data_IF_908692167138
#
_entry.id   IF_908692167138
#
_cell.length_a   1.000
_cell.length_b   1.000
_cell.length_c   1.000
_cell.angle_alpha   90.00
_cell.angle_beta   90.00
_cell.angle_gamma   90.00
#
_symmetry.space_group_name_H-M   'P 1'
#
loop_
_entity.id
_entity.type
_entity.pdbx_description
1 polymer ?
#
# COMPACT_ATOMS: atom_id res chain seq x y z
N UNK A 1 -29.09 -7.18 -40.28
CA UNK A 1 -28.70 -5.59 -39.43
C UNK A 1 -28.87 -5.71 -38.02
N UNK A 2 -27.67 -6.02 -37.37
CA UNK A 2 -27.74 -6.10 -35.48
C UNK A 2 -27.49 -4.91 -35.47
N UNK A 3 -28.35 -4.24 -34.37
CA UNK A 3 -28.13 -2.94 -33.98
C UNK A 3 -27.69 -3.23 -32.44
N UNK A 4 -26.32 -3.19 -31.98
CA UNK A 4 -25.82 -2.62 -30.98
C UNK A 4 -26.56 -1.33 -30.10
N UNK A 5 -27.44 -1.73 -28.94
CA UNK A 5 -27.32 -0.43 -28.36
C UNK A 5 -26.59 -0.19 -26.81
N UNK A 6 -25.95 0.67 -27.02
CA UNK A 6 -25.05 1.20 -26.19
C UNK A 6 -25.94 1.73 -25.20
N UNK A 7 -26.52 1.15 -23.95
CA UNK A 7 -26.46 2.29 -23.21
C UNK A 7 -26.09 2.86 -22.35
N UNK A 8 -26.54 4.17 -22.69
CA UNK A 8 -25.70 5.62 -21.32
C UNK A 8 -25.96 4.96 -20.10
N UNK A 9 -25.81 3.92 -19.50
CA UNK A 9 -25.69 3.98 -17.90
C UNK A 9 -24.34 4.37 -17.48
N UNK A 10 -24.99 5.53 -16.28
CA UNK A 10 -23.87 6.10 -15.94
C UNK A 10 -23.18 5.21 -14.89
N UNK A 11 -21.62 5.59 -15.21
CA UNK A 11 -20.69 4.28 -14.32
C UNK A 11 -21.01 4.21 -12.73
N UNK A 12 -21.45 2.82 -12.15
CA UNK A 12 -22.34 2.94 -10.87
C UNK A 12 -21.10 3.29 -10.08
N UNK A 13 -21.60 4.13 -9.40
CA UNK A 13 -20.16 4.99 -8.71
C UNK A 13 -19.97 3.69 -7.01
N UNK A 14 -18.72 3.09 -7.36
CA UNK A 14 -18.37 2.13 -6.55
C UNK A 14 -18.58 2.88 -5.12
N UNK A 15 -19.35 1.91 -4.52
CA UNK A 15 -19.00 2.25 -2.67
C UNK A 15 -17.57 2.15 -2.43
N UNK A 16 -17.46 3.17 -1.39
CA UNK A 16 -15.75 3.02 -0.93
C UNK A 16 -16.09 2.22 0.67
N UNK A 17 -14.66 1.60 0.45
CA UNK A 17 -14.32 0.43 1.38
C UNK A 17 -14.31 1.02 2.45
N UNK A 18 -14.79 0.65 3.48
CA UNK A 18 -14.79 0.77 5.01
C UNK A 18 -14.26 0.07 5.33
N UNK A 19 -13.29 0.35 5.73
CA UNK A 19 -11.63 -0.21 5.99
C UNK A 19 -10.57 0.40 6.99
N UNK A 20 -9.77 -0.03 7.81
CA UNK A 20 -9.28 -0.02 8.96
C UNK A 20 -8.03 1.96 8.52
N UNK A 21 -8.07 2.17 9.34
CA UNK A 21 -7.08 3.20 9.01
C UNK A 21 -5.62 3.31 8.90
N UNK A 22 -5.37 3.83 8.01
CA UNK A 22 -3.49 3.93 7.76
C UNK A 22 -3.16 5.23 8.78
N UNK A 23 -2.31 4.13 9.98
CA UNK A 23 -1.67 5.04 11.31
C UNK A 23 -0.57 5.11 10.53
N UNK A 24 0.37 6.13 11.27
CA UNK A 24 1.45 6.70 11.22
C UNK A 24 2.17 6.09 12.70
N UNK A 25 2.53 4.98 13.38
CA UNK A 25 3.24 4.74 14.45
C UNK A 25 3.80 3.26 13.68
N UNK A 26 4.56 2.51 15.31
CA UNK A 26 4.65 1.13 15.39
C UNK A 26 4.39 0.82 16.90
N UNK A 27 3.74 -0.36 16.27
CA UNK A 27 3.04 -0.81 17.42
C UNK A 27 4.06 -1.63 18.22
N UNK A 28 3.54 -2.20 19.61
CA UNK A 28 4.30 -3.39 20.38
C UNK A 28 3.79 -5.01 19.75
N UNK A 29 2.51 -4.77 19.57
CA UNK A 29 1.74 -6.45 18.80
C UNK A 29 1.46 -5.80 17.90
N UNK A 30 1.91 -6.25 16.62
CA UNK A 30 1.17 -6.32 15.14
C UNK A 30 1.43 -7.72 14.25
N UNK A 31 0.39 -7.82 12.73
CA UNK A 31 0.97 -8.70 11.88
C UNK A 31 1.61 -8.28 10.71
N UNK A 32 2.38 -8.49 10.47
CA UNK A 32 2.73 -8.16 8.73
C UNK A 32 2.41 -9.18 7.97
N UNK A 33 1.91 -8.43 7.19
CA UNK A 33 1.29 -9.17 6.49
C UNK A 33 1.17 -8.70 4.45
N UNK A 34 1.28 -9.99 3.86
CA UNK A 34 1.27 -9.67 2.21
C UNK A 34 0.60 -10.61 1.27
N UNK A 35 0.50 -10.24 -0.12
CA UNK A 35 -0.40 -10.98 -0.44
C UNK A 35 -0.07 -11.39 -1.91
N UNK A 36 -0.07 -12.52 -2.59
CA UNK A 36 0.04 -12.94 -4.10
C UNK A 36 -1.07 -12.82 -5.13
N UNK A 37 -1.13 -12.10 -6.05
CA UNK A 37 -2.62 -11.96 -7.16
C UNK A 37 -2.03 -12.58 -7.98
N UNK A 38 -3.23 -12.60 -9.07
CA UNK A 38 -3.32 -12.83 -10.59
C UNK A 38 -3.07 -11.55 -11.00
N UNK A 39 -3.66 -10.61 -10.20
CA UNK A 39 -3.21 -9.21 -11.14
C UNK A 39 -3.27 -7.86 -9.79
N UNK A 40 -3.59 -6.38 -10.71
CA UNK A 40 -3.42 -5.62 -9.90
C UNK A 40 -5.03 -4.89 -9.17
N UNK A 41 -6.13 -5.54 -10.02
CA UNK A 41 -7.59 -4.92 -9.78
C UNK A 41 -8.10 -5.72 -8.82
N UNK A 42 -8.45 -5.26 -7.43
CA UNK A 42 -9.25 -6.34 -6.47
C UNK A 42 -11.05 -6.68 -7.37
N UNK A 43 -10.85 -6.38 -8.05
CA UNK A 43 -12.36 -6.46 -9.01
C UNK A 43 -12.37 -7.19 -9.91
N UNK A 44 -11.33 -7.77 -10.61
CA UNK A 44 -10.91 -8.66 -11.37
C UNK A 44 -9.96 -9.77 -10.92
N UNK A 45 -9.17 -9.40 -10.24
CA UNK A 45 -8.03 -10.12 -9.71
C UNK A 45 -8.25 -11.26 -8.63
N UNK A 46 -7.86 -12.37 -8.30
CA UNK A 46 -7.31 -13.00 -7.16
C UNK A 46 -6.30 -13.04 -6.59
N UNK A 47 -6.51 -13.29 -4.98
CA UNK A 47 -5.26 -13.68 -4.21
C UNK A 47 -5.55 -14.80 -4.64
N UNK A 48 -3.90 -15.68 -4.74
CA UNK A 48 -3.18 -16.67 -4.93
C UNK A 48 -2.44 -17.25 -3.45
N UNK A 49 -1.65 -16.00 -3.03
CA UNK A 49 -1.21 -16.64 -1.65
C UNK A 49 -1.64 -15.57 -1.12
N UNK A 50 -1.50 -16.20 0.50
CA UNK A 50 -1.46 -14.65 1.68
C UNK A 50 -0.48 -15.51 2.97
N UNK A 51 0.37 -14.33 3.27
CA UNK A 51 0.92 -14.79 4.73
C UNK A 51 0.53 -13.42 5.58
N UNK A 52 0.93 -14.03 6.71
CA UNK A 52 1.04 -13.46 7.89
C UNK A 52 1.98 -13.42 9.22
N UNK A 53 2.44 -13.08 9.55
CA UNK A 53 3.96 -13.02 10.51
C UNK A 53 3.54 -11.97 11.59
N UNK A 54 2.86 -13.17 13.07
CA UNK A 54 2.65 -12.46 14.47
C UNK A 54 4.05 -11.61 14.97
N UNK A 55 4.11 -10.29 15.41
CA UNK A 55 5.20 -10.01 16.17
C UNK A 55 4.61 -9.65 17.84
N UNK A 56 5.31 -9.45 18.90
CA UNK A 56 5.29 -8.71 20.23
C UNK A 56 6.80 -8.41 20.32
N UNK A 57 6.53 -7.23 20.24
CA UNK A 57 8.03 -6.19 21.12
C UNK A 57 9.27 -6.66 20.29
N UNK A 58 8.71 -6.66 19.12
CA UNK A 58 9.73 -7.10 17.40
C UNK A 58 9.83 -8.13 17.29
N UNK A 59 9.41 -9.39 18.13
CA UNK A 59 9.97 -10.73 18.26
C UNK A 59 9.22 -11.54 17.16
N UNK A 60 9.29 -12.48 16.48
CA UNK A 60 8.25 -13.63 15.76
C UNK A 60 7.50 -14.11 17.19
N UNK A 61 6.59 -14.23 16.64
CA UNK A 61 5.49 -15.30 17.79
C UNK A 61 4.80 -16.17 16.82
N UNK A 62 4.38 -15.98 16.11
CA UNK A 62 3.74 -16.88 15.36
C UNK A 62 3.59 -16.40 14.05
N UNK A 63 3.22 -18.05 13.02
CA UNK A 63 2.97 -17.55 11.67
C UNK A 63 1.87 -17.87 10.66
N UNK A 64 1.35 -17.67 9.88
CA UNK A 64 0.42 -17.72 8.80
C UNK A 64 0.70 -17.92 7.30
N UNK A 65 0.87 -18.71 6.57
CA UNK A 65 0.76 -18.79 5.35
C UNK A 65 0.08 -20.10 4.58
N UNK A 66 -0.91 -19.64 3.62
CA UNK A 66 -1.59 -20.31 2.34
C UNK A 66 -1.52 -19.98 1.12
N UNK A 67 -1.42 -20.40 0.23
CA UNK A 67 -2.42 -20.77 -1.52
C UNK A 67 -3.87 -20.63 -0.93
N UNK A 68 -4.16 -19.52 -1.64
CA UNK A 68 -5.79 -19.77 -2.02
C UNK A 68 -6.09 -19.94 -3.70
N UNK A 69 -7.18 -21.19 -3.31
CA UNK A 69 -7.40 -21.77 -5.21
C UNK A 69 -8.49 -20.55 -5.97
N UNK A 70 -7.89 -19.79 -6.75
CA UNK A 70 -8.94 -18.88 -7.76
C UNK A 70 -10.38 -19.91 -8.03
N UNK A 71 -11.35 -18.76 -7.92
CA UNK A 71 -12.80 -19.32 -8.55
C UNK A 71 -12.81 -19.34 -10.01
N UNK A 72 -12.22 -18.77 -10.90
CA UNK A 72 -12.05 -18.03 -12.09
C UNK A 72 -10.67 -19.19 -12.63
N UNK A 73 -11.10 -19.17 -14.18
CA UNK A 73 -9.81 -19.76 -14.39
C UNK A 73 -9.54 -19.13 -16.17
N UNK A 74 -8.86 -18.93 -16.74
CA UNK A 74 -8.65 -18.60 -18.09
C UNK A 74 -9.71 -19.86 -19.05
N UNK A 75 -9.19 -19.37 -20.51
CA UNK A 75 -10.24 -20.48 -21.02
C UNK A 75 -9.76 -21.66 -21.17
N UNK A 76 -8.16 -21.41 -20.80
CA UNK A 76 -7.39 -23.02 -21.21
C UNK A 76 -7.82 -24.04 -20.12
N UNK A 77 -8.58 -23.26 -18.64
CA UNK A 77 -8.19 -23.81 -17.81
C UNK A 77 -7.01 -23.75 -16.58
N UNK A 78 -6.37 -22.73 -17.19
CA UNK A 78 -5.38 -22.05 -16.06
C UNK A 78 -5.80 -21.14 -15.12
N UNK A 79 -5.29 -20.55 -13.66
CA UNK A 79 -5.71 -20.00 -13.23
C UNK A 79 -4.53 -18.47 -12.83
N UNK A 80 -3.58 -18.93 -13.39
CA UNK A 80 -2.55 -17.69 -13.80
C UNK A 80 -1.61 -18.11 -15.18
N UNK A 81 -1.36 -16.86 -15.50
CA UNK A 81 -0.57 -16.74 -16.54
C UNK A 81 1.37 -17.13 -16.52
N UNK A 82 1.73 -17.60 -17.94
CA UNK A 82 3.17 -17.39 -17.59
C UNK A 82 3.81 -16.40 -16.70
N UNK A 83 3.54 -15.07 -16.71
CA UNK A 83 4.13 -14.27 -16.25
C UNK A 83 3.82 -13.86 -14.66
N UNK A 84 2.92 -14.15 -13.94
CA UNK A 84 2.13 -14.51 -12.68
C UNK A 84 3.04 -16.15 -12.26
N UNK A 85 3.25 -16.84 -12.68
CA UNK A 85 4.29 -18.24 -12.47
C UNK A 85 5.59 -18.15 -12.33
N UNK A 86 6.01 -17.05 -13.35
CA UNK A 86 7.39 -16.80 -13.58
C UNK A 86 7.82 -15.88 -12.22
N UNK A 87 7.14 -14.97 -11.71
CA UNK A 87 7.05 -13.79 -10.88
C UNK A 87 7.08 -14.46 -9.42
N UNK A 88 6.08 -15.23 -9.49
CA UNK A 88 6.33 -15.86 -8.00
C UNK A 88 6.41 -17.02 -7.57
N UNK A 89 6.81 -17.60 -8.62
CA UNK A 89 7.14 -19.06 -8.45
C UNK A 89 5.85 -19.89 -8.14
N UNK A 90 4.60 -19.57 -7.75
CA UNK A 90 3.58 -20.41 -7.97
C UNK A 90 3.02 -20.61 -8.95
N UNK A 91 2.72 -22.21 -9.41
CA UNK A 91 2.41 -22.91 -10.40
C UNK A 91 0.64 -23.00 -10.29
N UNK A 92 0.39 -23.55 -11.50
CA UNK A 92 -1.19 -23.34 -11.45
C UNK A 92 -1.48 -25.18 -11.28
N UNK A 93 -1.02 -25.93 -11.05
CA UNK A 93 -0.51 -27.26 -10.12
C UNK A 93 -0.57 -27.01 -8.74
N UNK A 94 0.18 -26.27 -8.31
CA UNK A 94 -0.29 -25.88 -7.10
C UNK A 94 -1.56 -25.29 -6.48
N UNK A 95 -1.95 -24.24 -7.51
CA UNK A 95 -3.41 -23.61 -7.25
C UNK A 95 -4.28 -24.63 -7.37
N UNK A 96 -4.33 -25.25 -8.41
CA UNK A 96 -4.94 -26.95 -8.38
C UNK A 96 -5.76 -27.11 -6.74
N UNK A 97 -4.29 -27.63 -6.46
CA UNK A 97 -4.31 -28.50 -5.07
C UNK A 97 -5.21 -27.54 -3.69
N UNK A 98 -4.46 -25.77 -3.95
CA UNK A 98 -5.03 -25.20 -2.57
C UNK A 98 -6.60 -25.09 -2.18
N UNK A 99 -6.40 -24.90 -0.70
CA UNK A 99 -7.92 -24.78 -0.36
C UNK A 99 -8.56 -23.50 -0.93
N UNK A 100 -9.92 -23.20 -0.60
CA UNK A 100 -10.94 -22.99 -1.39
C UNK A 100 -10.73 -21.28 -0.51
N UNK A 101 -11.35 -19.83 -0.71
CA UNK A 101 -10.98 -18.82 -0.16
C UNK A 101 -11.85 -18.74 0.97
N UNK A 102 -12.86 -19.55 0.99
CA UNK A 102 -13.51 -19.26 2.57
C UNK A 102 -12.76 -19.83 3.55
N UNK A 103 -12.09 -20.99 3.20
CA UNK A 103 -11.36 -21.64 4.61
C UNK A 103 -9.69 -21.12 4.99
N UNK A 104 -9.35 -20.45 4.10
CA UNK A 104 -8.41 -19.31 4.29
C UNK A 104 -8.73 -17.96 4.57
N UNK A 105 -9.61 -17.48 4.18
CA UNK A 105 -10.20 -16.18 4.95
C UNK A 105 -10.31 -16.57 5.73
N UNK A 106 -11.21 -17.22 6.79
CA UNK A 106 -11.82 -17.67 7.92
C UNK A 106 -10.36 -17.81 8.92
N UNK A 107 -9.70 -19.08 8.47
CA UNK A 107 -8.36 -18.94 9.11
C UNK A 107 -7.58 -17.95 9.57
N UNK A 108 -7.25 -17.45 8.67
CA UNK A 108 -6.51 -15.78 8.03
C UNK A 108 -6.98 -14.81 9.37
N UNK A 109 -8.45 -14.64 9.29
CA UNK A 109 -9.67 -13.60 10.30
C UNK A 109 -8.92 -14.07 11.65
N UNK A 110 -9.12 -15.41 12.15
CA UNK A 110 -8.69 -15.71 13.24
C UNK A 110 -7.21 -15.79 13.77
N UNK A 111 -6.49 -15.94 13.13
CA UNK A 111 -4.64 -15.75 13.32
C UNK A 111 -4.62 -14.34 12.83
N UNK A 112 -5.47 -12.93 12.32
CA UNK A 112 -4.81 -11.61 12.14
C UNK A 112 -5.56 -10.99 14.14
N UNK A 113 -7.09 -11.44 14.15
CA UNK A 113 -7.68 -10.62 15.18
C UNK A 113 -7.79 -9.26 15.32
N UNK A 114 -7.71 -8.94 16.13
CA UNK A 114 -7.91 -7.11 16.34
C UNK A 114 -6.46 -6.96 16.02
N UNK A 115 -5.73 -6.87 15.46
CA UNK A 115 -4.42 -6.67 15.31
C UNK A 115 -3.94 -5.73 14.59
N UNK A 116 -3.16 -4.62 14.60
CA UNK A 116 -2.59 -3.66 13.65
C UNK A 116 -1.90 -4.56 12.28
N UNK A 117 -2.23 -4.20 11.43
CA UNK A 117 -1.40 -4.75 10.19
C UNK A 117 -0.11 -3.99 9.83
N UNK A 118 1.05 -4.35 9.13
CA UNK A 118 2.16 -3.57 8.75
C UNK A 118 2.20 -4.50 7.34
N UNK A 119 2.49 -3.53 6.32
CA UNK A 119 3.03 -3.85 5.03
C UNK A 119 4.00 -2.88 4.35
N UNK A 120 4.34 -3.16 3.45
CA UNK A 120 5.09 -2.41 2.25
C UNK A 120 3.77 -2.14 1.09
N UNK A 121 3.57 -0.96 0.79
CA UNK A 121 2.36 -0.53 0.17
C UNK A 121 0.93 -0.90 0.20
N UNK A 122 0.95 -1.45 1.81
CA UNK A 122 0.02 -2.70 2.27
C UNK A 122 -1.84 -1.96 1.59
N UNK A 123 -1.68 -0.89 1.38
CA UNK A 123 -3.27 -0.41 0.80
C UNK A 123 -3.59 -1.17 -0.25
N UNK A 124 -3.17 -1.64 -0.74
CA UNK A 124 -2.88 -2.71 -2.22
C UNK A 124 -3.46 -4.31 -1.51
N UNK A 125 -2.93 -4.47 -0.79
CA UNK A 125 -3.38 -5.59 -0.23
C UNK A 125 -4.61 -5.65 1.00
N UNK A 126 -4.61 -4.75 1.62
CA UNK A 126 -6.09 -4.16 2.37
C UNK A 126 -7.43 -4.02 1.53
N UNK A 127 -7.27 -3.66 0.26
CA UNK A 127 -8.29 -3.66 -0.88
C UNK A 127 -8.70 -4.39 -1.04
N UNK A 128 -7.81 -6.07 -1.68
CA UNK A 128 -7.89 -7.25 -2.23
C UNK A 128 -8.71 -8.20 -0.56
N UNK A 129 -7.93 -7.73 0.46
CA UNK A 129 -8.80 -8.36 1.75
C UNK A 129 -9.78 -8.15 2.06
N UNK A 130 -10.14 -6.34 2.07
CA UNK A 130 -11.69 -5.81 1.92
C UNK A 130 -12.82 -6.73 1.09
N UNK A 131 -12.36 -6.68 -0.07
CA UNK A 131 -13.13 -7.27 -1.26
C UNK A 131 -13.66 -8.80 -1.24
N UNK A 132 -12.17 -9.22 -0.58
CA UNK A 132 -12.24 -10.97 -0.81
C UNK A 132 -13.42 -11.28 0.86
N UNK A 133 -12.75 -10.81 1.95
CA UNK A 133 -13.79 -11.09 3.45
C UNK A 133 -15.76 -10.34 3.04
N UNK A 134 -15.21 -9.51 2.14
CA UNK A 134 -16.95 -8.78 1.77
C UNK A 134 -17.72 -10.33 0.78
N UNK A 135 -16.76 -9.95 -0.09
CA UNK A 135 -16.99 -11.22 -1.13
C UNK A 135 -17.31 -12.97 -0.37
N UNK A 136 -16.64 -13.45 0.48
CA UNK A 136 -16.62 -14.58 0.52
C UNK A 136 -17.43 -14.97 2.21
N UNK A 137 -16.65 -14.03 3.41
CA UNK A 137 -16.88 -14.22 4.47
C UNK A 137 -18.49 -13.22 4.88
N UNK A 138 -19.30 -12.42 4.27
CA UNK A 138 -20.04 -11.09 3.95
C UNK A 138 -19.57 -10.65 5.70
N UNK A 139 -18.83 -10.11 5.44
CA UNK A 139 -17.74 -9.16 6.34
C UNK A 139 -17.20 -8.16 6.35
N UNK A 140 -17.17 -6.93 6.77
CA UNK A 140 -15.84 -6.82 6.46
C UNK A 140 -14.38 -6.54 7.08
N UNK A 141 -13.22 -5.90 6.45
CA UNK A 141 -12.38 -6.14 7.00
C UNK A 141 -11.91 -4.86 7.34
N UNK A 142 -11.53 -4.75 8.43
CA UNK A 142 -11.48 -3.37 9.15
C UNK A 142 -10.25 -3.24 10.46
N UNK A 143 -9.16 -3.97 10.26
CA UNK A 143 -7.77 -3.53 10.85
C UNK A 143 -7.34 -2.29 10.46
N UNK A 144 -6.67 -1.80 11.80
CA UNK A 144 -5.77 -0.51 11.41
C UNK A 144 -4.70 -1.03 10.51
N UNK A 145 -3.59 -0.40 10.17
CA UNK A 145 -2.98 -0.86 9.22
C UNK A 145 -1.47 0.49 9.31
N UNK A 146 -0.46 0.00 9.24
CA UNK A 146 0.48 0.69 8.91
C UNK A 146 1.13 0.58 7.68
N UNK A 147 1.69 1.50 6.75
CA UNK A 147 2.50 1.38 5.46
C UNK A 147 3.94 1.75 5.24
N UNK A 148 4.58 0.63 5.86
CA UNK A 148 6.09 1.26 5.72
C UNK A 148 6.48 1.80 4.10
N UNK A 149 6.30 1.66 3.30
CA UNK A 149 6.41 2.73 1.93
C UNK A 149 6.06 4.12 2.27
N UNK A 150 5.24 4.22 3.38
CA UNK A 150 4.90 5.72 4.00
C UNK A 150 5.52 6.47 4.41
N UNK A 151 5.79 5.56 5.64
CA UNK A 151 7.10 5.87 6.57
C UNK A 151 8.15 6.27 5.84
N UNK A 152 8.65 5.20 4.75
CA UNK A 152 9.80 5.22 4.03
C UNK A 152 9.54 7.12 3.24
N UNK A 153 8.73 7.36 2.66
CA UNK A 153 8.45 8.43 1.62
C UNK A 153 8.60 9.48 2.83
N UNK A 154 8.11 9.57 4.47
CA UNK A 154 7.96 10.65 4.89
C UNK A 154 9.63 10.39 5.40
N UNK A 155 10.48 9.73 5.59
CA UNK A 155 11.34 9.99 6.41
C UNK A 155 12.68 9.83 5.11
N UNK A 156 12.41 9.98 3.83
CA UNK A 156 13.78 10.05 2.92
C UNK A 156 12.53 10.66 1.60
N UNK A 157 12.46 11.98 1.97
CA UNK A 157 11.57 12.76 0.63
C UNK A 157 11.87 13.15 -0.56
N UNK A 158 13.70 13.01 -0.28
CA UNK A 158 14.35 13.59 -1.12
C UNK A 158 14.49 11.79 -2.25
N UNK A 159 14.24 10.67 -1.94
CA UNK A 159 14.30 9.78 -2.70
C UNK A 159 12.98 9.67 -3.75
N UNK A 160 13.57 9.25 -4.54
CA UNK A 160 12.76 9.16 -6.07
C UNK A 160 11.86 7.59 -5.44
N UNK A 161 12.23 6.65 -4.73
CA UNK A 161 11.80 5.10 -5.02
C UNK A 161 11.76 5.04 -3.66
N UNK A 162 10.75 4.25 -3.64
CA UNK A 162 10.27 3.70 -1.88
C UNK A 162 9.85 1.97 -2.37
N UNK A 163 9.95 0.97 -3.37
CA UNK A 163 9.49 -0.23 -3.41
C UNK A 163 10.14 -1.11 -2.18
N UNK A 164 9.92 -2.22 -2.13
CA UNK A 164 10.29 -3.17 -0.71
C UNK A 164 11.83 -3.11 -0.97
N UNK A 165 12.42 -3.48 -2.84
CA UNK A 165 13.42 -3.44 -3.35
C UNK A 165 14.28 -2.21 -2.81
N UNK A 166 13.73 -1.85 -3.23
CA UNK A 166 14.81 -0.09 -3.20
C UNK A 166 14.95 0.04 -1.63
N UNK A 167 14.34 -0.11 -0.79
CA UNK A 167 14.59 -0.38 0.54
C UNK A 167 15.29 -1.43 1.13
N UNK A 168 15.39 -2.43 0.97
CA UNK A 168 16.14 -3.64 1.20
C UNK A 168 17.80 -3.35 0.18
N UNK A 169 17.54 -2.54 -0.94
CA UNK A 169 19.19 -1.99 -0.89
C UNK A 169 19.57 -1.08 0.04
N UNK A 170 18.87 -0.41 0.16
CA UNK A 170 19.70 0.46 0.73
C UNK A 170 19.87 0.50 2.05
N UNK A 171 19.50 -0.42 2.99
CA UNK A 171 19.46 -1.14 4.22
C UNK A 171 20.19 -2.42 4.19
N UNK A 172 21.31 -2.84 2.80
CA UNK A 172 21.90 -4.29 2.48
C UNK A 172 20.87 -5.12 3.02
N UNK A 173 19.91 -5.37 2.39
CA UNK A 173 18.84 -6.55 3.14
C UNK A 173 18.66 -7.17 2.22
N UNK A 174 19.08 -8.73 2.43
CA UNK A 174 19.11 -10.02 1.08
C UNK A 174 17.13 -9.90 0.18
N UNK A 175 17.66 -9.54 -0.73
CA UNK A 175 16.17 -9.97 -1.79
C UNK A 175 15.67 -10.88 -2.49
N UNK A 176 16.84 -11.92 -2.33
CA UNK A 176 16.69 -13.28 -3.37
C UNK A 176 15.85 -14.11 -3.29
N UNK A 177 15.15 -13.98 -2.11
CA UNK A 177 14.13 -14.56 -2.16
C UNK A 177 12.58 -14.25 -2.02
N UNK A 178 12.51 -12.62 -2.57
CA UNK A 178 11.09 -11.76 -2.78
C UNK A 178 10.30 -12.78 -3.72
N UNK A 179 9.03 -11.76 -4.06
CA UNK A 179 7.68 -12.34 -4.49
C UNK A 179 7.47 -13.89 -4.24
N UNK A 180 7.25 -13.89 -2.87
CA UNK A 180 6.42 -14.80 -1.98
C UNK A 180 6.36 -14.57 -0.68
N UNK A 181 4.66 -14.30 -0.47
CA UNK A 181 4.40 -13.62 0.48
C UNK A 181 4.84 -13.41 1.77
N UNK A 182 5.35 -14.90 2.55
CA UNK A 182 6.16 -15.07 3.41
C UNK A 182 6.98 -14.19 3.39
N UNK A 183 7.93 -14.29 2.15
CA UNK A 183 8.93 -14.10 2.16
C UNK A 183 9.45 -12.32 2.43
N UNK A 184 8.09 -11.82 1.33
CA UNK A 184 8.29 -10.68 1.54
C UNK A 184 7.43 -10.06 2.87
N UNK A 185 6.93 -10.33 4.04
CA UNK A 185 6.74 -10.25 5.22
C UNK A 185 7.83 -9.85 6.19
N UNK A 186 8.70 -10.78 5.61
CA UNK A 186 9.86 -10.90 6.55
C UNK A 186 11.05 -9.86 5.71
N UNK A 187 11.00 -9.42 4.83
CA UNK A 187 11.46 -8.21 4.11
C UNK A 187 11.01 -7.11 4.41
N UNK A 188 9.60 -7.06 5.07
CA UNK A 188 8.80 -5.95 5.51
C UNK A 188 9.43 -5.77 6.54
N UNK A 189 9.26 -6.70 7.38
CA UNK A 189 10.14 -6.47 9.03
C UNK A 189 11.10 -6.49 8.96
N UNK A 190 12.20 -6.67 8.42
CA UNK A 190 13.44 -6.20 7.95
C UNK A 190 13.57 -4.43 7.92
N UNK A 191 12.65 -4.18 6.91
CA UNK A 191 12.97 -2.59 6.56
C UNK A 191 12.42 -1.72 7.76
N UNK A 192 10.79 -2.65 8.21
CA UNK A 192 10.28 -1.36 9.05
C UNK A 192 11.45 -1.41 10.44
N UNK A 193 12.52 -2.08 11.33
CA UNK A 193 13.42 -2.24 11.95
C UNK A 193 14.46 -1.00 11.80
N UNK A 194 14.56 -1.34 10.57
CA UNK A 194 15.84 -0.01 10.22
C UNK A 194 15.24 1.36 9.72
N UNK A 195 13.90 1.32 9.05
CA UNK A 195 13.50 2.21 9.43
C UNK A 195 12.96 3.47 11.01
N UNK A 196 12.98 1.79 11.87
CA UNK A 196 12.66 2.76 13.29
C UNK A 196 13.92 2.88 13.97
N UNK A 197 14.90 1.96 12.94
CA UNK A 197 16.08 2.80 14.04
C UNK A 197 16.85 4.06 14.00
N UNK A 198 16.75 4.55 12.07
CA UNK A 198 17.23 5.44 12.07
C UNK A 198 16.04 6.79 12.49
N UNK A 199 14.86 6.22 12.50
CA UNK A 199 13.60 7.38 13.30
C UNK A 199 13.95 7.82 14.30
N UNK A 200 14.44 6.90 15.25
CA UNK A 200 15.13 6.64 16.92
C UNK A 200 16.13 7.68 16.96
N UNK A 201 17.43 7.37 16.14
CA UNK A 201 18.62 7.76 15.85
C UNK A 201 18.98 8.90 15.51
N UNK A 202 17.76 9.76 14.76
CA UNK A 202 18.03 11.50 13.90
C UNK A 202 16.72 12.00 15.36
N UNK A 203 15.65 11.52 15.56
CA UNK A 203 14.69 12.29 15.86
C UNK A 203 13.88 11.80 17.87
N UNK A 204 14.38 10.82 18.00
CA UNK A 204 14.93 10.44 19.32
C UNK A 204 13.71 9.87 19.68
N UNK A 205 12.10 9.92 19.05
CA UNK A 205 11.14 9.03 19.01
C UNK A 205 10.30 9.26 17.91
N UNK A 206 9.04 8.81 18.01
CA UNK A 206 8.50 8.60 16.49
C UNK A 206 7.61 10.16 16.40
N UNK A 207 7.04 10.13 17.97
CA UNK A 207 6.40 11.52 17.94
C UNK A 207 6.83 12.81 17.12
N UNK A 208 8.26 12.83 17.93
CA UNK A 208 9.06 14.25 16.86
C UNK A 208 9.01 13.82 15.73
N UNK A 209 9.22 12.86 15.16
CA UNK A 209 9.52 12.72 13.30
C UNK A 209 7.72 13.19 12.85
N UNK A 210 7.45 12.62 13.64
CA UNK A 210 5.87 12.80 13.00
C UNK A 210 5.74 14.20 12.91
N UNK A 211 6.01 15.01 14.18
CA UNK A 211 5.84 16.16 14.19
C UNK A 211 6.98 17.59 13.42
N UNK A 212 8.05 16.73 13.13
CA UNK A 212 8.87 17.36 12.68
C UNK A 212 8.23 17.03 10.70
N UNK A 213 7.51 16.27 10.21
CA UNK A 213 7.35 15.90 9.11
C UNK A 213 5.65 16.98 8.71
N UNK A 214 4.76 16.60 9.58
CA UNK A 214 3.96 17.30 9.77
C UNK A 214 3.95 19.15 9.84
N UNK A 215 5.03 19.93 10.25
CA UNK A 215 5.88 21.19 10.38
C UNK A 215 6.41 21.17 8.79
N UNK A 216 6.82 20.69 8.76
CA UNK A 216 7.90 20.72 6.54
C UNK A 216 6.31 20.48 5.82
N UNK A 217 5.43 20.07 5.84
CA UNK A 217 4.14 19.77 5.05
C UNK A 217 3.31 20.79 4.82
N UNK A 218 3.18 21.26 6.04
CA UNK A 218 2.29 22.35 5.87
C UNK A 218 2.28 23.09 5.47
N UNK A 219 2.44 22.94 3.85
CA UNK A 219 2.18 24.87 3.08
C UNK A 219 1.11 24.85 2.88
N UNK A 220 0.05 25.67 3.86
CA UNK A 220 -1.06 25.99 3.92
C UNK A 220 -1.54 27.22 2.60
N UNK A 221 -2.00 26.86 1.89
CA UNK A 221 -2.96 28.13 1.03
C UNK A 221 -2.71 29.70 2.06
N UNK A 222 -3.07 29.37 3.31
CA UNK A 222 -3.00 30.63 4.02
C UNK A 222 -1.62 30.78 4.20
N UNK A 223 -0.72 30.46 4.31
CA UNK A 223 0.61 30.56 4.39
C UNK A 223 1.37 31.28 3.17
N UNK A 224 0.56 31.78 2.44
CA UNK A 224 1.26 32.17 0.81
C UNK A 224 0.55 33.32 0.47
N UNK A 225 1.45 34.24 0.98
CA UNK A 225 1.54 35.64 1.12
C UNK A 225 1.47 36.53 -0.02
N UNK A 226 1.14 36.92 -0.89
CA UNK A 226 1.83 37.41 -1.85
C UNK A 226 2.42 39.14 -1.09
N UNK A 227 3.59 39.35 -1.57
CA UNK A 227 4.48 40.81 -1.40
C UNK A 227 3.53 42.04 -2.86
N UNK A 228 3.33 41.78 -3.39
CA UNK A 228 3.04 42.50 -4.52
C UNK A 228 1.40 43.49 -4.10
N UNK A 229 1.74 44.06 -4.21
CA UNK A 229 0.42 45.44 -3.57
C UNK A 229 -0.63 45.54 -5.10
N UNK A 230 -0.04 45.56 -6.61
CA UNK A 230 -0.50 45.24 -7.90
C UNK A 230 -0.61 44.34 -8.46
N UNK A 231 -1.41 43.85 -9.07
CA UNK A 231 -1.74 42.82 -10.36
C UNK A 231 -2.12 43.28 -11.18
N UNK A 232 -1.38 42.70 -12.39
CA UNK A 232 -1.44 42.26 -13.47
C UNK A 232 -3.01 41.90 -13.87
N UNK A 233 -3.83 42.49 -14.03
CA UNK A 233 -5.40 41.97 -14.22
C UNK A 233 -5.59 41.13 -15.64
N UNK A 234 -4.50 41.90 -16.58
CA UNK A 234 -3.81 41.35 -17.86
C UNK A 234 -3.24 40.23 -18.15
N UNK A 235 -2.60 39.40 -17.29
CA UNK A 235 -2.19 38.20 -16.88
C UNK A 235 -2.85 37.14 -17.25
N UNK A 236 -2.20 36.31 -18.09
CA UNK A 236 -3.04 35.07 -18.15
C UNK A 236 -2.99 33.91 -16.86
N UNK A 237 -2.60 34.46 -16.15
CA UNK A 237 -3.09 33.29 -14.85
C UNK A 237 -3.63 34.37 -13.76
N UNK A 238 -4.26 35.52 -14.08
CA UNK A 238 -4.75 35.75 -12.67
C UNK A 238 -6.07 35.44 -13.13
N UNK A 239 -6.47 35.63 -11.88
CA UNK A 239 -7.63 34.91 -11.44
C UNK A 239 -8.26 32.69 -11.58
N UNK A 240 -6.46 32.44 -12.05
CA UNK A 240 -6.81 31.02 -12.50
C UNK A 240 -6.44 30.61 -11.27
N UNK A 241 -6.53 28.83 -10.87
CA UNK A 241 -5.91 28.22 -9.98
C UNK A 241 -4.81 27.67 -10.48
N UNK A 242 -3.58 27.77 -10.03
CA UNK A 242 -2.91 26.98 -10.40
C UNK A 242 -2.43 25.95 -9.29
N UNK A 243 -1.94 24.29 -10.21
CA UNK A 243 -1.29 23.90 -9.43
C UNK A 243 0.20 23.32 -9.61
N UNK A 244 1.13 23.33 -9.23
CA UNK A 244 2.71 22.94 -8.84
C UNK A 244 2.60 21.32 -8.94
N UNK A 245 2.59 20.82 -9.87
CA UNK A 245 2.86 19.21 -10.30
C UNK A 245 4.79 18.97 -9.92
N UNK A 246 5.44 17.73 -9.60
CA UNK A 246 6.83 17.51 -9.41
C UNK A 246 7.84 18.06 -9.01
N UNK A 247 9.03 18.01 -9.36
CA UNK A 247 9.90 18.60 -8.75
C UNK A 247 10.18 20.13 -8.67
N UNK A 248 10.00 21.21 -8.59
CA UNK A 248 11.08 22.17 -9.21
C UNK A 248 12.38 22.35 -8.76
N UNK A 249 12.99 22.66 -10.35
CA UNK A 249 14.43 22.46 -10.15
C UNK A 249 14.83 24.26 -10.24
N UNK A 250 14.33 25.40 -10.11
CA UNK A 250 14.77 26.54 -10.01
C UNK A 250 14.80 27.27 -8.61
N UNK A 251 13.65 27.05 -8.21
CA UNK A 251 13.58 27.77 -6.43
C UNK A 251 12.44 26.35 -5.64
N UNK A 252 12.24 26.64 -4.49
CA UNK A 252 11.55 25.76 -4.03
C UNK A 252 10.10 26.28 -3.98
N UNK A 253 8.85 25.43 -4.02
CA UNK A 253 7.39 25.35 -4.54
C UNK A 253 6.95 26.54 -3.69
N UNK A 254 7.46 26.75 -2.18
CA UNK A 254 6.70 27.95 -1.34
C UNK A 254 6.94 29.32 -2.52
N UNK A 255 8.05 29.07 -2.80
CA UNK A 255 8.68 30.37 -3.43
C UNK A 255 7.80 30.52 -4.44
N UNK A 256 7.93 29.54 -5.96
CA UNK A 256 7.29 29.56 -7.04
C UNK A 256 5.76 29.75 -6.51
N UNK A 257 5.09 29.57 -5.16
CA UNK A 257 3.38 30.08 -5.31
C UNK A 257 3.53 31.23 -4.86
N UNK A 258 4.15 31.72 -4.54
CA UNK A 258 4.17 33.21 -3.96
C UNK A 258 4.21 34.18 -5.69
N UNK A 259 5.10 33.52 -6.18
CA UNK A 259 5.52 34.44 -7.13
C UNK A 259 4.25 34.45 -8.40
N UNK A 260 3.18 33.46 -8.53
CA UNK A 260 2.27 33.31 -9.62
C UNK A 260 0.59 33.64 -8.41
#
# INVERSE_FOLDING_TARGET
MITFSFGTGEPLKKQPRNKGKNLILIPETYCVIDIETTGLSPDFDSIIEVSAVKYINGQETDHFTSLIKPEDTYDDGSYIDEFIEELTGITNEMLSTAPNPVIVLRQLKDFLDDNILIGHNVNFDINFLYDNFTRYLSEPFTNDFVDTMRISRMLHPEERHHRLKDLSERYNIDYSNAHRALADCYLTQACLEHLNAEILQTYGDFQHFIDSYKSNSALKAADITTSNEKFDIAHPLYGKVCVFTGTLEKMPRKEAMQLV
#
